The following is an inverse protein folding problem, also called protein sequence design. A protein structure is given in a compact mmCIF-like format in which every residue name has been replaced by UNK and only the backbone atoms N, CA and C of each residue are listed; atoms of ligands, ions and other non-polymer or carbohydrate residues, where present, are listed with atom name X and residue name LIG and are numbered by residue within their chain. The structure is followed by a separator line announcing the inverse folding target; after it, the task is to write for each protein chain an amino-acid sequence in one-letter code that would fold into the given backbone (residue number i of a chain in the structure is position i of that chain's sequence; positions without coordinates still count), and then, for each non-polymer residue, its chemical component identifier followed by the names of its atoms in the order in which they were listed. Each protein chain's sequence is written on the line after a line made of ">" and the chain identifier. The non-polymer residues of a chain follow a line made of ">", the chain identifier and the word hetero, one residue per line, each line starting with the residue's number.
data_IF_636933778809
#
_entry.id   IF_636933778809
#
_cell.length_a   1.000
_cell.length_b   1.000
_cell.length_c   1.000
_cell.angle_alpha   90.00
_cell.angle_beta   90.00
_cell.angle_gamma   90.00
#
_symmetry.space_group_name_H-M   'P 1'
#
loop_
_entity.id
_entity.type
_entity.pdbx_description
1 polymer ?
#
# COMPACT_ATOMS: atom_id res chain seq x y z
N UNK A 1 4.08 -33.35 8.45
CA UNK A 1 3.64 -32.01 8.95
C UNK A 1 2.70 -32.26 10.28
N UNK A 2 3.62 -31.56 11.16
CA UNK A 2 2.78 -31.53 12.57
C UNK A 2 1.34 -30.70 12.72
N UNK A 3 0.73 -31.11 13.75
CA UNK A 3 -0.87 -30.22 13.73
C UNK A 3 -1.02 -28.61 13.81
N UNK A 4 0.61 -27.98 14.40
CA UNK A 4 1.28 -26.53 14.81
C UNK A 4 1.55 -26.53 13.62
N UNK A 5 2.37 -26.58 13.14
CA UNK A 5 2.70 -26.56 11.63
C UNK A 5 1.28 -26.26 10.21
N UNK A 6 0.44 -26.81 10.61
CA UNK A 6 -0.76 -27.10 9.98
C UNK A 6 -1.75 -25.74 10.48
N UNK A 7 -1.76 -25.37 11.55
CA UNK A 7 -2.39 -24.39 12.13
C UNK A 7 -1.90 -22.66 11.72
N UNK A 8 -0.10 -23.02 12.03
CA UNK A 8 0.75 -21.77 11.79
C UNK A 8 0.56 -21.23 10.12
N UNK A 9 0.14 -22.31 8.85
CA UNK A 9 0.04 -22.42 7.56
C UNK A 9 -1.23 -22.02 7.58
N UNK A 10 -1.77 -21.96 7.95
CA UNK A 10 -3.94 -21.81 7.79
C UNK A 10 -4.06 -20.43 7.94
N UNK A 11 -3.03 -19.97 9.42
CA UNK A 11 -3.75 -18.81 10.08
C UNK A 11 -2.47 -17.83 8.86
N UNK A 12 -1.28 -18.06 8.83
CA UNK A 12 -0.65 -17.16 7.87
C UNK A 12 -1.50 -16.50 6.41
N UNK A 13 -2.03 -18.38 5.81
CA UNK A 13 -2.90 -17.84 4.67
C UNK A 13 -4.02 -17.28 5.02
N UNK A 14 -4.54 -16.94 5.58
CA UNK A 14 -6.04 -16.08 5.89
C UNK A 14 -5.75 -14.43 6.46
N UNK A 15 -4.52 -14.53 7.26
CA UNK A 15 -4.11 -13.16 6.99
C UNK A 15 -3.70 -12.79 5.55
N UNK A 16 -2.74 -13.07 4.55
CA UNK A 16 -2.74 -12.92 3.38
C UNK A 16 -3.84 -12.38 2.54
N UNK A 17 -4.71 -13.75 2.65
CA UNK A 17 -6.08 -13.51 1.59
C UNK A 17 -6.83 -12.78 2.79
N UNK A 18 -6.64 -12.12 3.55
CA UNK A 18 -7.87 -11.25 3.98
C UNK A 18 -7.04 -9.77 3.56
N UNK A 19 -5.98 -9.50 3.62
CA UNK A 19 -5.27 -8.57 2.95
C UNK A 19 -5.01 -8.57 1.34
N UNK A 20 -5.18 -9.02 0.59
CA UNK A 20 -5.76 -9.17 -0.54
C UNK A 20 -6.71 -8.95 -0.73
N UNK A 21 -7.89 -9.10 -0.30
CA UNK A 21 -9.28 -8.79 -0.21
C UNK A 21 -9.01 -7.24 0.12
N UNK A 22 -8.90 -6.95 0.93
CA UNK A 22 -8.76 -5.65 1.34
C UNK A 22 -7.89 -4.86 0.41
N UNK A 23 -7.19 -5.35 -0.11
CA UNK A 23 -5.76 -4.24 -1.03
C UNK A 23 -6.98 -4.17 -2.24
N UNK A 24 -6.93 -5.51 -3.08
CA UNK A 24 -7.72 -5.42 -4.10
C UNK A 24 -9.54 -4.00 -3.97
N UNK A 25 -9.79 -4.42 -2.86
CA UNK A 25 -11.25 -3.22 -2.56
C UNK A 25 -10.62 -1.44 -2.09
N UNK A 26 -9.62 -1.48 -1.99
CA UNK A 26 -8.89 -0.66 -1.73
C UNK A 26 -8.35 0.09 -3.45
N UNK A 27 -7.52 -0.38 -3.91
CA UNK A 27 -7.24 -0.58 -5.55
C UNK A 27 -8.16 -0.01 -6.26
N UNK A 28 -9.71 -0.51 -6.25
CA UNK A 28 -10.78 -0.60 -7.08
C UNK A 28 -11.36 1.17 -6.97
N UNK A 29 -11.37 1.41 -5.56
CA UNK A 29 -11.82 2.48 -4.84
C UNK A 29 -10.86 3.67 -5.38
N UNK A 30 -9.54 3.45 -5.11
CA UNK A 30 -8.40 4.32 -5.65
C UNK A 30 -8.80 4.43 -7.40
N UNK A 31 -8.73 3.45 -8.02
CA UNK A 31 -8.73 3.90 -9.40
C UNK A 31 -10.46 4.41 -9.52
N UNK A 32 -10.74 4.00 -9.41
CA UNK A 32 -12.22 5.16 -9.29
C UNK A 32 -12.23 6.78 -9.03
N UNK A 33 -11.34 6.96 -7.96
CA UNK A 33 -11.11 8.21 -7.72
C UNK A 33 -10.38 8.59 -8.46
N UNK A 34 -9.55 8.07 -9.13
CA UNK A 34 -8.72 8.65 -10.23
C UNK A 34 -9.38 9.20 -11.19
N UNK A 35 -9.87 8.26 -11.74
CA UNK A 35 -10.84 8.25 -13.01
C UNK A 35 -11.93 9.77 -12.91
N UNK A 36 -12.34 9.81 -11.94
CA UNK A 36 -13.37 11.28 -11.25
C UNK A 36 -12.48 12.13 -11.37
N UNK A 37 -11.06 12.26 -10.98
CA UNK A 37 -10.08 13.23 -10.30
C UNK A 37 -9.84 13.79 -11.85
N UNK A 38 -9.55 12.74 -13.06
CA UNK A 38 -8.82 12.96 -14.12
C UNK A 38 -10.11 13.77 -15.21
N UNK A 39 -11.09 13.41 -14.73
CA UNK A 39 -12.59 14.07 -15.65
C UNK A 39 -13.23 15.21 -15.16
N UNK A 40 -12.96 15.40 -13.94
CA UNK A 40 -13.73 16.84 -13.23
C UNK A 40 -12.93 18.00 -12.87
N UNK A 41 -11.28 17.08 -12.59
CA UNK A 41 -10.57 18.57 -11.52
C UNK A 41 -9.13 19.16 -13.08
N UNK A 42 -9.04 20.15 -13.59
CA UNK A 42 -7.93 20.36 -14.34
C UNK A 42 -6.61 19.47 -13.16
N UNK A 43 -6.27 18.78 -13.95
CA UNK A 43 -4.98 17.97 -12.80
C UNK A 43 -3.75 18.80 -13.21
N UNK A 44 -3.53 19.78 -14.02
CA UNK A 44 -2.48 20.69 -13.87
C UNK A 44 -2.13 21.45 -12.40
N UNK A 45 -3.63 22.44 -11.85
CA UNK A 45 -3.35 22.51 -10.20
C UNK A 45 -3.12 20.98 -9.14
N UNK A 46 -2.16 21.16 -8.96
CA UNK A 46 -1.89 20.14 -8.15
C UNK A 46 -2.91 20.68 -6.38
N UNK A 47 -3.30 22.02 -6.13
CA UNK A 47 -3.88 22.28 -5.07
C UNK A 47 -4.89 21.74 -4.83
N UNK A 48 -5.99 21.81 -5.89
CA UNK A 48 -7.16 21.60 -6.42
C UNK A 48 -7.21 19.87 -6.54
N UNK A 49 -6.46 18.80 -7.01
CA UNK A 49 -6.39 18.07 -6.85
C UNK A 49 -6.10 17.71 -5.29
N UNK A 50 -5.12 18.26 -4.61
CA UNK A 50 -5.00 17.65 -2.96
C UNK A 50 -6.52 17.58 -2.25
N UNK A 51 -7.05 18.90 -2.57
CA UNK A 51 -8.28 19.32 -1.98
C UNK A 51 -9.49 19.15 -2.41
N UNK A 52 -9.60 18.44 -3.77
CA UNK A 52 -11.00 17.81 -3.82
C UNK A 52 -11.49 16.76 -3.60
N UNK A 53 -12.75 16.94 -2.78
CA UNK A 53 -13.63 16.44 -1.87
C UNK A 53 -13.53 16.28 -0.71
N UNK A 54 -13.09 17.48 0.14
CA UNK A 54 -12.35 17.81 1.54
C UNK A 54 -10.69 16.46 1.85
N UNK A 55 -10.27 16.71 1.04
CA UNK A 55 -8.91 16.42 0.84
C UNK A 55 -8.36 14.39 0.98
N UNK A 56 -9.59 13.93 0.08
CA UNK A 56 -9.60 12.86 0.03
C UNK A 56 -8.54 12.21 -0.80
N UNK A 57 -8.18 12.62 -1.98
CA UNK A 57 -6.65 12.35 -2.57
C UNK A 57 -5.72 12.26 -1.40
N UNK A 58 -5.44 12.72 -0.72
CA UNK A 58 -4.32 12.98 0.30
C UNK A 58 -4.40 11.75 1.07
N UNK A 59 -6.08 10.99 1.48
CA UNK A 59 -6.51 10.18 2.33
C UNK A 59 -5.67 8.62 1.80
N UNK A 60 -6.21 9.01 0.56
CA UNK A 60 -5.93 7.63 -0.06
C UNK A 60 -4.49 7.49 -0.29
N UNK A 61 -3.97 8.16 -0.64
CA UNK A 61 -2.08 8.16 -0.54
C UNK A 61 -1.69 7.74 0.55
N UNK A 62 -2.34 8.32 1.94
CA UNK A 62 -1.73 7.51 3.17
C UNK A 62 -2.59 6.47 3.26
N UNK A 63 -3.28 5.52 3.06
CA UNK A 63 -3.80 4.30 3.07
C UNK A 63 -2.93 3.48 2.00
N UNK A 64 -2.71 4.00 1.26
CA UNK A 64 -1.85 3.10 0.34
C UNK A 64 -0.16 2.66 0.54
N UNK A 65 0.50 4.28 0.89
CA UNK A 65 1.54 3.82 2.02
C UNK A 65 1.42 3.39 3.03
N UNK A 66 0.45 3.05 4.02
CA UNK A 66 0.28 1.95 5.02
C UNK A 66 -0.16 0.60 4.53
N UNK A 67 -0.80 0.35 3.80
CA UNK A 67 -1.08 -0.95 2.55
C UNK A 67 0.08 -1.29 2.17
N UNK A 68 1.40 -0.46 2.11
CA UNK A 68 2.68 -1.00 0.98
C UNK A 68 3.41 -1.25 2.62
N UNK A 69 3.67 -0.50 3.92
CA UNK A 69 3.80 -1.21 4.83
C UNK A 69 3.90 -2.33 4.83
N UNK A 70 1.87 -2.63 5.19
CA UNK A 70 1.57 -3.75 5.48
C UNK A 70 2.14 -4.99 5.14
N UNK A 71 1.82 -4.76 3.78
CA UNK A 71 2.62 -6.04 2.51
C UNK A 71 4.07 -6.41 2.77
N UNK A 72 5.15 -5.34 3.47
CA UNK A 72 6.30 -5.84 4.00
C UNK A 72 6.10 -6.42 4.94
N UNK A 73 5.61 -5.88 6.12
CA UNK A 73 5.55 -6.34 7.21
C UNK A 73 4.74 -8.20 7.11
N UNK A 74 3.88 -8.32 6.30
CA UNK A 74 2.96 -9.58 6.47
C UNK A 74 4.35 -10.28 5.29
N UNK A 75 4.98 -9.96 4.62
CA UNK A 75 5.94 -10.68 3.93
C UNK A 75 7.19 -11.20 4.89
N UNK A 76 7.57 -10.04 5.91
CA UNK A 76 8.42 -10.27 6.40
C UNK A 76 8.28 -11.47 7.83
N UNK A 77 7.04 -11.28 8.22
CA UNK A 77 6.05 -12.56 9.37
C UNK A 77 6.09 -13.53 8.11
N UNK A 78 5.94 -13.91 7.10
CA UNK A 78 5.66 -15.20 6.55
C UNK A 78 7.15 -15.84 6.57
N UNK A 79 8.18 -15.13 6.13
CA UNK A 79 9.69 -15.70 6.90
C UNK A 79 9.98 -15.32 7.97
N UNK A 80 9.63 -15.23 9.05
CA UNK A 80 10.24 -14.91 10.01
C UNK A 80 9.96 -16.64 10.41
N UNK A 81 10.44 -17.22 11.39
CA UNK A 81 10.68 -18.43 11.79
C UNK A 81 10.05 -18.46 13.22
N UNK A 82 9.45 -19.10 13.81
CA UNK A 82 9.60 -20.13 15.41
C UNK A 82 10.64 -21.65 15.12
N UNK A 83 11.34 -21.60 15.78
CA UNK A 83 12.42 -22.85 16.07
C UNK A 83 12.00 -23.92 15.80
N UNK A 84 11.52 -24.08 14.59
CA UNK A 84 10.96 -25.54 14.54
C UNK A 84 11.99 -26.49 13.90
N UNK A 85 13.07 -27.80 13.90
CA UNK A 85 13.71 -27.85 13.38
C UNK A 85 13.79 -28.50 11.93
N UNK A 86 12.26 -28.34 11.44
CA UNK A 86 12.55 -28.88 10.02
C UNK A 86 11.46 -27.93 9.19
N UNK A 87 11.87 -27.72 8.09
CA UNK A 87 10.89 -26.75 6.72
C UNK A 87 10.26 -27.69 6.19
N UNK A 88 9.13 -27.91 6.43
CA UNK A 88 7.67 -28.47 5.51
C UNK A 88 7.75 -27.60 4.01
N UNK A 89 8.16 -27.75 2.99
CA UNK A 89 8.46 -27.56 1.67
C UNK A 89 6.94 -26.60 1.81
N UNK A 90 5.47 -26.76 1.66
CA UNK A 90 4.49 -26.02 1.69
C UNK A 90 5.11 -24.50 2.50
N UNK A 91 5.48 -24.16 3.95
CA UNK A 91 5.68 -23.03 4.45
C UNK A 91 6.93 -22.26 3.03
N UNK A 92 7.82 -22.97 2.66
CA UNK A 92 8.65 -22.32 1.94
C UNK A 92 7.72 -21.33 0.55
N UNK A 93 6.81 -22.45 -0.22
CA UNK A 93 6.12 -22.02 -1.62
C UNK A 93 5.52 -21.36 -0.94
N UNK A 94 4.35 -21.13 0.18
CA UNK A 94 3.88 -19.99 0.89
C UNK A 94 4.38 -18.70 1.23
N UNK A 95 5.37 -19.11 1.48
CA UNK A 95 6.37 -17.34 1.73
C UNK A 95 6.83 -17.08 0.56
N UNK A 96 6.90 -17.75 -0.41
CA UNK A 96 7.58 -17.25 -2.02
C UNK A 96 6.47 -17.19 -2.45
N UNK A 97 5.01 -17.54 -2.70
CA UNK A 97 3.59 -16.73 -3.19
C UNK A 97 3.42 -15.75 -2.11
N UNK A 98 3.10 -15.72 -1.49
CA UNK A 98 2.90 -14.75 -0.51
C UNK A 98 4.02 -13.23 -1.25
N UNK A 99 4.90 -13.40 -0.94
CA UNK A 99 6.24 -12.33 -1.15
C UNK A 99 5.74 -12.14 -2.79
N UNK A 100 5.84 -12.66 -4.00
CA UNK A 100 5.12 -12.68 -5.35
C UNK A 100 4.11 -11.69 -4.84
N UNK A 101 2.75 -12.28 -4.69
CA UNK A 101 1.47 -11.19 -4.82
C UNK A 101 1.85 -9.99 -3.98
N UNK A 102 2.49 -9.86 -2.99
CA UNK A 102 2.74 -8.21 -2.33
C UNK A 102 3.33 -7.53 -3.31
N UNK A 103 4.41 -8.32 -4.06
CA UNK A 103 4.82 -7.49 -5.01
C UNK A 103 4.21 -6.87 -5.87
N UNK A 104 3.31 -7.63 -6.87
CA UNK A 104 2.36 -7.48 -7.44
C UNK A 104 1.19 -6.29 -7.04
N UNK A 105 1.08 -6.34 -5.75
CA UNK A 105 0.12 -5.39 -5.17
C UNK A 105 0.54 -4.27 -4.87
N UNK A 106 2.22 -4.17 -4.21
CA UNK A 106 2.84 -2.66 -3.95
C UNK A 106 3.17 -2.18 -5.84
N UNK A 107 3.23 -3.12 -7.02
CA UNK A 107 3.62 -2.42 -7.88
C UNK A 107 2.07 -2.04 -8.38
N UNK A 108 1.23 -2.59 -8.48
CA UNK A 108 -0.22 -1.95 -8.98
C UNK A 108 -0.70 -0.58 -7.72
N UNK A 109 -0.37 -0.62 -6.36
CA UNK A 109 -0.84 0.62 -5.81
C UNK A 109 0.03 1.29 -6.46
N UNK A 110 1.46 1.52 -6.93
CA UNK A 110 2.60 2.49 -7.28
C UNK A 110 1.89 3.35 -8.83
N UNK A 111 1.53 2.17 -9.48
CA UNK A 111 1.04 2.57 -10.78
C UNK A 111 -0.50 3.57 -10.60
N UNK A 112 -1.17 2.80 -9.84
CA UNK A 112 -2.49 3.88 -9.46
C UNK A 112 -2.13 4.92 -8.82
N UNK A 113 -0.87 5.04 -7.81
CA UNK A 113 -1.15 6.38 -7.11
C UNK A 113 -0.19 6.99 -7.81
N UNK A 114 0.88 6.59 -9.25
CA UNK A 114 1.52 7.78 -9.55
C UNK A 114 0.78 8.42 -11.03
N UNK A 115 -0.81 8.26 -10.86
CA UNK A 115 -1.47 9.42 -11.47
C UNK A 115 -1.46 10.89 -10.40
N UNK A 116 -2.37 11.97 -10.86
CA UNK A 116 -2.42 13.27 -10.50
C UNK A 116 -1.99 13.30 -9.25
N UNK A 117 -2.40 12.41 -8.20
CA UNK A 117 -2.28 12.33 -7.11
C UNK A 117 -1.16 12.40 -6.15
N UNK A 118 0.42 11.07 -6.71
CA UNK A 118 1.85 11.81 -6.63
C UNK A 118 2.18 12.56 -7.12
N UNK A 119 1.92 12.99 -8.22
CA UNK A 119 2.34 14.64 -8.67
C UNK A 119 2.08 15.77 -7.50
N UNK A 120 0.55 16.02 -7.30
CA UNK A 120 0.07 16.94 -6.25
C UNK A 120 0.80 16.81 -4.98
N UNK A 121 1.02 15.74 -4.13
CA UNK A 121 1.36 15.43 -3.02
C UNK A 121 2.97 15.87 -2.88
N UNK A 122 3.42 15.71 -3.91
CA UNK A 122 5.31 15.98 -4.03
C UNK A 122 5.49 17.30 -4.55
N UNK A 123 4.34 18.15 -5.30
CA UNK A 123 4.17 19.55 -5.04
C UNK A 123 3.50 20.09 -4.04
N UNK A 124 2.82 19.62 -3.80
CA UNK A 124 1.67 20.59 -2.32
C UNK A 124 3.16 20.14 -1.06
N UNK A 125 3.71 18.96 -0.91
CA UNK A 125 4.48 19.17 -0.11
C UNK A 125 5.62 19.60 -0.20
N UNK A 126 6.48 20.05 -0.92
CA UNK A 126 7.87 20.40 -1.59
C UNK A 126 7.86 21.77 -0.96
N UNK A 127 6.43 22.46 -1.75
CA UNK A 127 6.25 23.84 -0.92
C UNK A 127 6.10 23.76 0.28
N UNK A 128 5.21 23.02 0.78
CA UNK A 128 5.06 23.13 2.49
C UNK A 128 6.25 23.08 2.84
N UNK A 129 7.16 22.20 2.95
CA UNK A 129 8.54 22.20 3.53
C UNK A 129 9.36 23.17 2.93
N UNK A 130 9.45 24.04 1.64
CA UNK A 130 10.45 24.92 1.52
C UNK A 130 9.58 26.55 2.24
N UNK A 131 8.71 26.60 2.65
CA UNK A 131 7.87 27.85 3.20
C UNK A 131 8.22 27.39 4.80
N UNK A 132 7.90 26.44 5.67
CA UNK A 132 8.62 25.32 7.19
C UNK A 132 10.40 26.39 7.07
N UNK A 133 11.28 25.35 6.30
CA UNK A 133 12.22 26.08 6.32
C UNK A 133 12.47 27.96 6.05
N UNK A 134 11.67 28.45 4.90
CA UNK A 134 12.05 30.04 5.35
C UNK A 134 11.83 30.81 6.57
N UNK A 135 10.55 29.90 7.19
CA UNK A 135 9.56 30.42 8.24
C UNK A 135 10.71 30.48 9.53
N UNK A 136 11.10 29.04 9.07
CA UNK A 136 11.86 28.66 10.74
C UNK A 136 13.29 29.42 10.57
N UNK A 137 13.29 29.95 8.96
CA UNK A 137 14.91 30.93 9.20
C UNK A 137 15.04 32.31 9.57
N UNK A 138 13.90 32.85 9.73
CA UNK A 138 14.02 34.18 10.47
C UNK A 138 13.39 34.32 11.44
#
# INVERSE_FOLDING_TARGET
>A
MTDEQRINIWMKSLVETGFAIFTVIFLIKLNMMNTTLNNIVDTSDAFKVIMFNNGQPALFALGAFLLVLLAVVISFWCWHRPNYERYADSEILLAIISTILNIIFVILILIFINNPILRSIIVVGGIGLIALYVVGSQ
#
